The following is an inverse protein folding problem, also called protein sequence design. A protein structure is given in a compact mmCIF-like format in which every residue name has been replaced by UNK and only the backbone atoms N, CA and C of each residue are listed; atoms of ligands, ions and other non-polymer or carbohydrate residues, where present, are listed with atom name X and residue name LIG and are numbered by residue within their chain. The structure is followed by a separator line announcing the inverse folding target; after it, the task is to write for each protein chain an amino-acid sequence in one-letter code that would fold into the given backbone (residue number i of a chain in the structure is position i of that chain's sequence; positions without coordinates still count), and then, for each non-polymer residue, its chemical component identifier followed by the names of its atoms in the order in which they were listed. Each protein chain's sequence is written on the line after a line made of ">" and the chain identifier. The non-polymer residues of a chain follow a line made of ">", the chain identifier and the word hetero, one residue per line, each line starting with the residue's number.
data_IF_094572324197
#
_entry.id   IF_094572324197
#
_cell.length_a   1.000
_cell.length_b   1.000
_cell.length_c   1.000
_cell.angle_alpha   90.00
_cell.angle_beta   90.00
_cell.angle_gamma   90.00
#
_symmetry.space_group_name_H-M   'P 1'
#
loop_
_entity.id
_entity.type
_entity.pdbx_description
1 polymer ?
#
# COMPACT_ATOMS: atom_id res chain seq x y z
N UNK A 1 -5.89 -2.63 12.32
CA UNK A 1 -6.53 -1.88 10.97
C UNK A 1 -6.14 -2.59 10.04
N UNK A 2 -7.28 -2.71 8.76
CA UNK A 2 -6.49 -3.72 7.74
C UNK A 2 -5.69 -2.59 7.23
N UNK A 3 -4.77 -2.81 6.23
CA UNK A 3 -3.88 -1.69 5.76
C UNK A 3 -3.61 -2.74 4.14
N UNK A 4 -4.09 -2.61 3.41
CA UNK A 4 -3.89 -3.21 2.18
C UNK A 4 -3.43 -2.56 1.15
N UNK A 5 -1.90 -2.64 1.27
CA UNK A 5 -1.11 -2.26 0.04
C UNK A 5 -1.58 -2.37 -1.49
N UNK A 6 -2.09 -3.58 -1.96
CA UNK A 6 -2.19 -4.46 -2.69
C UNK A 6 -3.29 -5.22 -3.13
N UNK A 7 -4.02 -5.38 -4.31
CA UNK A 7 -5.26 -6.38 -4.60
C UNK A 7 -4.88 -7.20 -5.46
N UNK A 8 -4.98 -8.90 -5.24
CA UNK A 8 -5.13 -9.46 -6.70
C UNK A 8 -6.01 -9.41 -7.60
N UNK A 9 -5.43 -8.99 -8.90
CA UNK A 9 -7.09 -8.67 -9.75
C UNK A 9 -6.57 -9.93 -10.91
N UNK A 10 -7.88 -10.08 -11.36
CA UNK A 10 -8.01 -10.97 -12.37
C UNK A 10 -7.96 -10.66 -13.80
N UNK A 11 -7.89 -9.31 -14.18
CA UNK A 11 -8.18 -8.60 -14.82
C UNK A 11 -7.17 -7.64 -15.16
N UNK A 12 -7.63 -6.53 -15.64
CA UNK A 12 -6.79 -4.68 -15.15
C UNK A 12 -7.16 -3.99 -14.98
N UNK A 13 -6.53 -3.31 -13.61
CA UNK A 13 -6.99 -2.64 -12.84
C UNK A 13 -5.84 -1.51 -12.03
N UNK A 14 -6.08 -0.94 -11.23
CA UNK A 14 -5.13 -0.38 -10.41
C UNK A 14 -4.98 -1.64 -9.33
N UNK A 15 -3.23 -1.32 -9.28
CA UNK A 15 -2.53 -2.73 -8.72
C UNK A 15 -2.47 -2.53 -7.10
N UNK A 16 -2.36 -1.11 -6.65
CA UNK A 16 -2.19 -0.89 -5.42
C UNK A 16 -1.47 0.32 -4.83
N UNK A 17 -1.42 0.81 -3.54
CA UNK A 17 -0.75 2.07 -3.46
C UNK A 17 0.63 1.97 -3.40
N UNK A 18 1.41 0.88 -3.57
CA UNK A 18 2.67 0.50 -3.60
C UNK A 18 3.31 0.72 -5.08
N UNK A 19 2.43 -0.23 -6.04
CA UNK A 19 3.07 -0.06 -7.33
C UNK A 19 2.17 1.14 -7.85
N UNK A 20 1.11 1.87 -7.41
CA UNK A 20 0.85 3.27 -8.07
C UNK A 20 0.12 4.04 -7.30
N UNK A 21 1.36 4.77 -6.66
CA UNK A 21 0.44 5.92 -5.10
C UNK A 21 -0.39 6.89 -5.82
N UNK A 22 -0.26 7.65 -7.05
CA UNK A 22 -0.82 8.45 -7.69
C UNK A 22 -2.22 8.13 -8.47
N UNK A 23 -2.73 6.82 -8.29
CA UNK A 23 -3.63 6.36 -9.03
C UNK A 23 -3.40 7.07 -11.04
N UNK A 24 -2.54 7.21 -11.52
CA UNK A 24 -2.25 7.93 -12.59
C UNK A 24 -1.40 7.03 -13.58
N UNK A 25 -0.97 5.73 -12.98
CA UNK A 25 -0.77 5.01 -13.74
C UNK A 25 0.77 5.06 -14.03
N UNK A 26 1.58 6.29 -13.41
CA UNK A 26 2.93 6.53 -13.49
C UNK A 26 4.06 5.34 -12.51
N UNK A 27 3.61 4.72 -11.89
CA UNK A 27 4.06 3.45 -11.25
C UNK A 27 5.17 3.92 -10.52
N UNK A 28 5.10 4.48 -10.01
CA UNK A 28 6.19 4.97 -8.94
C UNK A 28 5.91 4.04 -7.72
N UNK A 29 6.93 3.26 -7.38
CA UNK A 29 7.19 2.45 -6.58
C UNK A 29 8.23 3.06 -5.32
N UNK A 30 9.08 3.93 -5.62
CA UNK A 30 9.86 4.33 -4.56
C UNK A 30 8.94 5.15 -3.71
N UNK A 31 7.99 6.18 -4.53
CA UNK A 31 6.96 6.75 -3.38
C UNK A 31 6.57 5.91 -2.40
N UNK A 32 5.74 4.96 -3.68
CA UNK A 32 4.41 4.06 -2.96
C UNK A 32 4.89 3.52 -1.19
N UNK A 33 6.54 2.41 -1.84
CA UNK A 33 7.11 2.13 -0.82
C UNK A 33 7.19 3.03 0.71
N UNK A 34 7.99 4.02 0.59
CA UNK A 34 7.78 5.36 1.54
C UNK A 34 6.71 5.47 2.14
N UNK A 35 5.32 6.24 1.31
CA UNK A 35 4.08 6.50 1.81
C UNK A 35 4.09 5.17 2.31
N UNK A 36 3.53 3.85 1.92
CA UNK A 36 3.22 2.41 3.02
C UNK A 36 3.61 2.58 4.00
N UNK A 37 5.11 2.89 4.30
CA UNK A 37 5.95 2.84 5.69
C UNK A 37 5.34 4.04 6.68
N UNK A 38 4.96 5.25 6.17
CA UNK A 38 4.70 6.11 7.00
C UNK A 38 3.44 5.96 7.30
N UNK A 39 2.81 5.04 6.34
CA UNK A 39 1.33 5.15 6.87
C UNK A 39 1.11 4.06 8.34
N UNK A 40 2.13 3.11 8.23
CA UNK A 40 2.00 1.87 9.01
C UNK A 40 2.71 2.32 10.31
N UNK A 41 3.87 3.67 10.19
CA UNK A 41 4.45 3.90 11.28
C UNK A 41 3.66 4.84 12.01
N UNK A 42 2.91 5.47 11.27
CA UNK A 42 1.32 6.69 12.04
C UNK A 42 -0.12 5.72 12.58
N UNK A 43 -0.05 4.62 11.77
CA UNK A 43 -0.76 3.76 12.71
C UNK A 43 -0.69 3.05 14.02
N UNK A 44 1.11 2.54 13.94
CA UNK A 44 1.15 2.12 15.24
C UNK A 44 1.89 3.06 16.26
N UNK A 45 1.93 4.36 16.05
CA UNK A 45 2.02 5.93 16.65
C UNK A 45 1.05 6.13 17.67
N UNK A 46 -0.09 6.07 16.93
CA UNK A 46 -1.59 5.87 17.13
C UNK A 46 -2.42 4.78 18.08
N UNK A 47 -1.06 4.06 18.44
CA UNK A 47 -1.73 2.29 19.13
C UNK A 47 -2.33 1.92 18.14
N UNK A 48 -2.79 1.68 17.12
CA UNK A 48 -3.74 0.80 16.18
C UNK A 48 -2.84 -0.04 15.48
N UNK A 49 -2.62 -1.23 16.18
CA UNK A 49 -2.03 -2.55 15.03
C UNK A 49 -2.79 -2.67 14.04
N UNK A 50 -1.53 -2.47 13.01
CA UNK A 50 -1.80 -2.54 11.12
C UNK A 50 -1.84 -4.42 10.89
N UNK A 51 -2.28 -4.44 9.90
CA UNK A 51 -2.57 -5.85 9.40
C UNK A 51 -2.10 -5.99 7.88
N UNK A 52 -1.43 -6.33 6.95
CA UNK A 52 -1.43 -6.27 5.60
C UNK A 52 -1.39 -7.55 4.86
N UNK A 53 -1.56 -7.95 3.82
CA UNK A 53 -1.15 -8.90 3.29
C UNK A 53 0.08 -9.18 2.69
N UNK A 54 1.31 -10.12 2.81
CA UNK A 54 2.08 -10.18 1.77
C UNK A 54 2.40 -11.31 1.12
N UNK A 55 2.45 -10.68 -0.30
CA UNK A 55 2.08 -11.35 -1.49
C UNK A 55 4.17 -11.78 -1.44
N UNK A 56 4.40 -12.98 -1.24
CA UNK A 56 5.74 -13.60 -1.78
C UNK A 56 5.79 -14.62 -3.37
#
# INVERSE_FOLDING_TARGET
>A
MRVYFEKPRTTVGWKGLINDPHLDGTFDINFGLRQARSLLLSLNNMGMPASTEFWI
#
